data_IF_241054098275
#
_entry.id   IF_241054098275
#
_cell.length_a   1.000
_cell.length_b   1.000
_cell.length_c   1.000
_cell.angle_alpha   90.00
_cell.angle_beta   90.00
_cell.angle_gamma   90.00
#
_symmetry.space_group_name_H-M   'P 1'
#
loop_
_entity.id
_entity.type
_entity.pdbx_description
1 polymer ?
#
# COMPACT_ATOMS: atom_id res chain seq x y z
N UNK A 1 -1.52 -30.86 -19.42
CA UNK A 1 0.35 -30.92 -19.79
C UNK A 1 -0.09 -30.57 -21.35
N UNK A 2 -0.62 -31.39 -22.48
CA UNK A 2 0.15 -31.52 -23.68
C UNK A 2 -1.22 -30.09 -24.82
N UNK A 3 -1.84 -29.55 -24.60
CA UNK A 3 -2.50 -28.70 -25.20
C UNK A 3 -2.02 -27.05 -25.51
N UNK A 4 -1.09 -26.78 -24.10
CA UNK A 4 -0.10 -25.88 -24.16
C UNK A 4 0.94 -25.68 -25.16
N UNK A 5 1.76 -26.86 -24.65
CA UNK A 5 3.03 -27.42 -25.32
C UNK A 5 2.86 -27.48 -27.01
N UNK A 6 1.65 -28.47 -27.61
CA UNK A 6 1.38 -28.10 -28.71
C UNK A 6 1.11 -26.41 -29.39
N UNK A 7 0.39 -26.17 -28.73
CA UNK A 7 0.48 -24.66 -29.22
C UNK A 7 1.57 -23.91 -29.36
N UNK A 8 2.61 -23.71 -28.12
CA UNK A 8 4.08 -23.26 -28.28
C UNK A 8 4.95 -23.88 -29.60
N UNK A 9 5.11 -24.94 -29.87
CA UNK A 9 5.26 -26.23 -30.98
C UNK A 9 4.89 -25.15 -32.75
N UNK A 10 3.35 -25.09 -32.43
CA UNK A 10 2.76 -24.45 -33.36
C UNK A 10 3.24 -23.12 -33.88
N UNK A 11 3.30 -22.34 -33.05
CA UNK A 11 3.63 -20.98 -32.99
C UNK A 11 5.13 -20.80 -33.19
N UNK A 12 6.22 -21.51 -32.62
CA UNK A 12 7.11 -21.42 -32.69
C UNK A 12 7.84 -21.91 -34.48
N UNK A 13 6.96 -22.80 -35.12
CA UNK A 13 7.20 -22.24 -36.48
C UNK A 13 7.37 -21.23 -37.16
N UNK A 14 6.26 -20.37 -36.57
CA UNK A 14 6.84 -18.66 -37.16
C UNK A 14 7.74 -18.06 -36.58
N UNK A 15 8.83 -17.53 -37.11
CA UNK A 15 10.23 -16.86 -36.14
C UNK A 15 9.63 -15.43 -35.82
N UNK A 16 9.02 -14.66 -36.44
CA UNK A 16 8.01 -13.66 -36.11
C UNK A 16 7.30 -13.39 -34.52
N UNK A 17 6.89 -15.01 -34.50
CA UNK A 17 6.11 -15.32 -32.75
C UNK A 17 7.05 -15.25 -31.49
N UNK A 18 8.32 -15.70 -32.21
CA UNK A 18 9.68 -15.93 -31.30
C UNK A 18 10.80 -14.82 -31.04
N UNK A 19 11.17 -14.33 -29.51
CA UNK A 19 11.99 -13.43 -29.19
C UNK A 19 13.63 -14.44 -29.49
N UNK A 20 14.62 -13.48 -29.82
CA UNK A 20 16.06 -14.33 -30.35
C UNK A 20 16.37 -15.19 -28.91
N UNK A 21 15.82 -15.37 -28.20
CA UNK A 21 16.41 -16.29 -26.88
C UNK A 21 15.10 -17.38 -26.85
N UNK A 22 14.27 -17.19 -27.85
CA UNK A 22 13.50 -18.90 -28.26
C UNK A 22 12.43 -18.51 -27.40
N UNK A 23 11.61 -17.40 -26.94
CA UNK A 23 10.67 -17.34 -25.96
C UNK A 23 9.39 -16.95 -26.76
N UNK A 24 8.11 -17.27 -26.33
CA UNK A 24 7.12 -16.72 -27.25
C UNK A 24 6.75 -15.01 -27.03
N UNK A 25 6.48 -14.34 -28.16
CA UNK A 25 6.08 -13.21 -28.01
C UNK A 25 4.53 -12.90 -28.07
N UNK A 26 4.01 -13.22 -26.47
CA UNK A 26 2.72 -13.74 -26.42
C UNK A 26 1.61 -11.97 -26.36
N UNK A 27 2.19 -11.12 -26.06
CA UNK A 27 2.10 -9.83 -27.10
C UNK A 27 1.33 -10.06 -28.59
N UNK A 28 2.03 -10.07 -29.19
CA UNK A 28 2.36 -9.83 -30.91
C UNK A 28 1.14 -11.09 -31.09
N UNK A 29 1.36 -12.32 -30.76
CA UNK A 29 0.06 -13.50 -30.83
C UNK A 29 -0.99 -13.22 -30.56
N UNK A 30 -1.25 -12.55 -29.17
CA UNK A 30 -2.55 -11.82 -28.96
C UNK A 30 -2.94 -10.71 -29.60
N UNK A 31 -1.68 -9.91 -30.00
CA UNK A 31 -2.99 -8.60 -31.02
C UNK A 31 -3.14 -9.21 -32.23
N UNK A 32 -2.42 -10.07 -33.10
CA UNK A 32 -2.60 -11.27 -34.27
C UNK A 32 -4.42 -11.56 -34.45
N UNK A 33 -4.09 -12.47 -32.86
CA UNK A 33 -5.42 -12.49 -32.67
C UNK A 33 -6.64 -11.90 -32.30
N UNK A 34 -6.53 -10.61 -31.97
CA UNK A 34 -7.45 -9.83 -31.43
C UNK A 34 -7.51 -9.23 -33.52
N UNK A 35 -6.79 -9.47 -34.30
CA UNK A 35 -6.89 -8.84 -35.17
C UNK A 35 -7.38 -9.63 -36.43
N UNK A 36 -7.64 -10.34 -36.16
CA UNK A 36 -8.15 -11.76 -37.23
C UNK A 36 -7.16 -11.30 -37.98
N UNK A 37 -5.82 -11.69 -37.94
CA UNK A 37 -4.94 -12.13 -38.68
C UNK A 37 -5.21 -13.82 -39.20
N UNK A 38 -4.56 -13.81 -40.71
CA UNK A 38 -5.07 -14.84 -41.10
C UNK A 38 -4.09 -16.19 -41.25
N UNK A 39 -2.52 -15.41 -40.98
CA UNK A 39 -1.38 -16.68 -41.01
C UNK A 39 -1.28 -17.50 -39.84
N UNK A 40 -1.94 -16.32 -38.79
CA UNK A 40 -1.82 -17.15 -37.01
C UNK A 40 -3.24 -17.72 -37.46
N UNK A 41 -4.41 -17.67 -38.04
CA UNK A 41 -5.83 -18.58 -37.85
C UNK A 41 -5.20 -19.74 -38.52
N UNK A 42 -4.37 -19.24 -39.78
CA UNK A 42 -4.15 -20.76 -41.06
C UNK A 42 -3.59 -21.92 -39.80
N UNK A 43 -2.04 -21.25 -39.12
CA UNK A 43 -1.73 -22.02 -38.16
C UNK A 43 -2.28 -23.10 -37.46
N UNK A 44 -3.25 -22.02 -36.56
CA UNK A 44 -3.99 -22.79 -35.71
C UNK A 44 -5.21 -23.79 -36.12
N UNK A 45 -5.46 -24.09 -37.60
CA UNK A 45 -6.36 -25.05 -38.13
C UNK A 45 -5.84 -26.39 -38.74
N UNK A 46 -4.30 -25.66 -38.62
CA UNK A 46 -3.40 -27.05 -39.53
C UNK A 46 -3.48 -27.96 -37.85
N UNK A 47 -3.52 -28.09 -36.97
CA UNK A 47 -3.33 -28.62 -35.96
C UNK A 47 -4.79 -29.04 -35.06
N UNK A 48 -5.14 -30.39 -35.55
CA UNK A 48 -6.12 -30.89 -35.05
C UNK A 48 -6.96 -30.40 -33.82
N UNK A 49 -6.01 -30.85 -32.23
CA UNK A 49 -6.13 -30.54 -31.36
C UNK A 49 -6.38 -28.80 -30.92
N UNK A 50 -5.69 -28.15 -31.77
CA UNK A 50 -6.13 -26.67 -31.61
C UNK A 50 -7.32 -26.03 -32.80
N UNK A 51 -7.22 -26.59 -33.99
CA UNK A 51 -9.13 -26.56 -34.10
C UNK A 51 -10.05 -27.03 -33.51
N UNK A 52 -9.81 -28.91 -33.04
CA UNK A 52 -11.12 -28.45 -31.83
C UNK A 52 -11.18 -27.98 -30.91
N UNK A 53 -10.62 -27.19 -30.51
CA UNK A 53 -10.44 -26.14 -29.27
C UNK A 53 -10.97 -24.80 -29.22
N UNK A 54 -10.47 -24.05 -30.63
CA UNK A 54 -10.68 -22.93 -30.76
C UNK A 54 -11.05 -22.60 -31.57
N UNK A 55 -11.75 -23.47 -32.47
CA UNK A 55 -13.02 -23.11 -33.28
C UNK A 55 -14.11 -23.58 -32.90
N UNK A 56 -15.25 -23.11 -33.88
CA UNK A 56 -16.24 -23.45 -33.33
C UNK A 56 -16.96 -23.66 -34.85
N UNK A 57 -17.37 -25.20 -35.17
CA UNK A 57 -18.16 -25.34 -36.24
C UNK A 57 -19.82 -25.26 -36.30
N UNK A 58 -20.23 -23.92 -37.11
CA UNK A 58 -21.29 -24.08 -37.38
C UNK A 58 -21.96 -24.09 -38.99
N UNK A 59 -22.75 -24.89 -38.92
CA UNK A 59 -23.53 -25.21 -40.63
C UNK A 59 -22.46 -25.43 -41.69
N UNK A 60 -21.56 -25.89 -41.03
CA UNK A 60 -20.45 -26.40 -42.14
C UNK A 60 -19.10 -25.48 -42.26
N UNK A 61 -19.20 -24.28 -41.35
CA UNK A 61 -18.21 -23.09 -41.15
C UNK A 61 -17.66 -23.09 -39.91
N UNK A 62 -16.19 -22.55 -39.78
CA UNK A 62 -15.38 -22.40 -38.69
C UNK A 62 -15.26 -21.58 -38.40
N UNK A 63 -15.89 -20.87 -37.25
CA UNK A 63 -15.79 -20.10 -36.58
C UNK A 63 -14.28 -19.63 -35.36
N UNK A 64 -13.53 -18.89 -35.73
CA UNK A 64 -12.85 -18.71 -34.70
C UNK A 64 -12.98 -18.00 -33.62
N UNK A 65 -13.10 -18.35 -32.63
CA UNK A 65 -13.28 -18.43 -30.56
C UNK A 65 -12.35 -17.57 -30.76
N UNK A 66 -11.90 -16.05 -30.66
CA UNK A 66 -10.73 -15.13 -30.52
C UNK A 66 -11.20 -15.27 -28.77
N UNK A 67 -12.16 -15.23 -28.29
CA UNK A 67 -12.42 -14.54 -26.94
C UNK A 67 -11.51 -16.14 -26.12
N UNK A 68 -12.17 -17.23 -26.26
CA UNK A 68 -11.65 -18.15 -25.45
C UNK A 68 -9.85 -18.33 -26.11
N UNK A 69 -9.70 -17.85 -27.28
CA UNK A 69 -7.96 -17.95 -27.61
C UNK A 69 -7.05 -17.39 -26.76
N UNK A 70 -7.99 -16.35 -26.23
CA UNK A 70 -7.07 -14.95 -25.78
C UNK A 70 -6.61 -15.47 -24.56
N UNK A 71 -8.23 -15.69 -24.46
CA UNK A 71 -8.05 -16.05 -22.33
C UNK A 71 -7.39 -17.23 -22.25
N UNK A 72 -7.11 -18.35 -22.91
CA UNK A 72 -6.40 -19.18 -22.82
C UNK A 72 -4.89 -18.39 -22.97
N UNK A 73 -4.72 -18.10 -23.71
CA UNK A 73 -2.96 -17.41 -23.56
C UNK A 73 -2.74 -16.32 -22.71
N UNK A 74 -3.69 -15.94 -22.22
CA UNK A 74 -3.67 -15.42 -20.67
C UNK A 74 -3.85 -15.70 -19.27
N UNK A 75 -4.54 -16.93 -19.32
CA UNK A 75 -4.31 -18.00 -17.82
C UNK A 75 -2.98 -18.33 -18.00
N UNK A 76 -2.71 -17.62 -17.03
CA UNK A 76 -1.51 -17.80 -15.96
C UNK A 76 -0.96 -19.66 -15.80
N UNK A 77 -1.75 -20.05 -15.35
CA UNK A 77 -1.71 -21.67 -15.07
C UNK A 77 -0.73 -22.83 -16.07
N UNK A 78 0.12 -22.07 -17.02
CA UNK A 78 0.91 -22.37 -17.68
C UNK A 78 2.64 -22.40 -17.22
N UNK A 79 2.30 -21.36 -16.53
CA UNK A 79 3.86 -20.96 -15.59
C UNK A 79 3.69 -21.46 -14.18
N UNK A 80 5.33 -21.79 -13.88
CA UNK A 80 5.32 -22.30 -12.92
C UNK A 80 5.09 -21.79 -11.38
N UNK A 81 4.51 -20.23 -11.07
CA UNK A 81 4.66 -19.38 -9.76
C UNK A 81 3.25 -18.75 -9.71
N UNK A 82 1.87 -19.52 -9.76
CA UNK A 82 1.04 -18.75 -8.89
C UNK A 82 -0.32 -19.96 -8.83
N UNK A 83 -0.90 -20.64 -7.64
CA UNK A 83 -1.80 -21.03 -7.15
C UNK A 83 -3.25 -20.89 -7.43
N UNK A 84 -3.56 -19.48 -8.35
CA UNK A 84 -4.86 -18.77 -8.94
C UNK A 84 -4.79 -18.34 -9.78
N UNK A 85 -5.89 -18.23 -10.88
CA UNK A 85 -6.40 -17.70 -12.11
C UNK A 85 -6.34 -16.10 -11.71
N UNK A 86 -6.20 -15.17 -10.83
CA UNK A 86 -6.55 -14.45 -10.93
C UNK A 86 -5.07 -13.69 -11.28
N UNK A 87 -4.90 -12.22 -11.71
CA UNK A 87 -3.75 -11.23 -11.25
C UNK A 87 -3.69 -10.84 -10.41
N UNK A 88 -2.17 -10.79 -10.02
CA UNK A 88 -1.78 -10.03 -8.59
C UNK A 88 -2.25 -8.91 -8.21
N UNK A 89 -3.44 -8.80 -8.44
CA UNK A 89 -4.53 -7.76 -8.59
C UNK A 89 -5.69 -7.34 -7.48
N UNK A 90 -5.38 -7.29 -5.87
CA UNK A 90 -7.06 -7.12 -5.59
C UNK A 90 -8.03 -6.19 -6.45
N UNK A 91 -9.05 -6.70 -6.95
CA UNK A 91 -9.69 -6.08 -7.88
C UNK A 91 -11.60 -6.18 -7.94
N UNK A 92 -11.97 -5.86 -7.78
CA UNK A 92 -13.83 -6.59 -8.13
C UNK A 92 -13.77 -6.67 -9.15
N UNK A 93 -14.90 -7.75 -9.90
CA UNK A 93 -15.03 -8.40 -11.23
C UNK A 93 -16.01 -8.94 -11.12
N UNK A 94 -16.89 -8.98 -12.15
CA UNK A 94 -17.94 -9.28 -12.68
C UNK A 94 -17.74 -10.27 -14.20
N UNK A 95 -17.89 -11.61 -13.90
CA UNK A 95 -17.64 -11.81 -15.06
C UNK A 95 -16.34 -12.35 -15.60
N UNK A 96 -15.65 -12.32 -14.89
CA UNK A 96 -14.09 -12.84 -15.29
C UNK A 96 -13.49 -11.36 -15.68
N UNK A 97 -14.51 -10.09 -15.91
CA UNK A 97 -13.62 -9.23 -16.30
C UNK A 97 -13.37 -8.06 -14.80
N UNK A 98 -12.34 -7.67 -14.88
CA UNK A 98 -11.75 -6.71 -14.28
C UNK A 98 -12.80 -5.31 -13.98
N UNK A 99 -13.30 -4.60 -13.15
CA UNK A 99 -14.13 -3.68 -12.91
C UNK A 99 -13.47 -2.34 -13.63
N UNK A 100 -11.87 -2.56 -13.08
CA UNK A 100 -11.14 -1.26 -13.63
C UNK A 100 -10.81 -0.82 -15.49
N UNK A 101 -11.40 -2.27 -16.45
CA UNK A 101 -11.65 -2.24 -17.68
C UNK A 101 -13.41 -0.82 -17.43
N UNK A 102 -13.59 -0.82 -17.37
CA UNK A 102 -15.19 0.07 -17.60
C UNK A 102 -15.15 1.28 -16.43
N UNK A 103 -14.52 2.36 -16.60
CA UNK A 103 -14.55 3.49 -15.72
C UNK A 103 -16.14 3.83 -15.17
N UNK A 104 -16.89 3.08 -14.71
CA UNK A 104 -18.25 2.86 -14.49
C UNK A 104 -18.34 2.85 -12.83
N UNK A 105 -17.19 2.80 -12.40
CA UNK A 105 -17.53 2.10 -11.06
C UNK A 105 -16.49 3.07 -9.87
N UNK A 106 -16.62 3.80 -8.57
CA UNK A 106 -16.38 4.69 -8.00
C UNK A 106 -16.38 3.89 -6.70
N UNK A 107 -15.18 3.47 -5.77
CA UNK A 107 -15.68 2.84 -4.64
C UNK A 107 -15.57 4.04 -3.95
N UNK A 108 -17.03 4.10 -3.52
CA UNK A 108 -17.21 4.96 -2.26
C UNK A 108 -17.23 4.71 -0.87
N UNK A 109 -16.31 5.18 -0.01
CA UNK A 109 -15.81 4.52 1.51
C UNK A 109 -16.72 5.29 2.42
N UNK A 110 -17.72 5.12 3.12
CA UNK A 110 -17.92 5.73 3.93
C UNK A 110 -17.02 6.18 4.99
N UNK A 111 -17.42 7.57 5.37
CA UNK A 111 -16.89 8.19 6.04
C UNK A 111 -15.27 8.55 5.65
N UNK A 112 -14.71 8.88 4.34
CA UNK A 112 -13.77 9.26 3.90
C UNK A 112 -13.51 10.41 3.57
N UNK A 113 -14.27 11.38 4.06
CA UNK A 113 -14.36 12.55 4.23
C UNK A 113 -14.58 13.03 5.65
N UNK A 114 -13.75 12.24 6.76
CA UNK A 114 -13.95 12.48 8.27
C UNK A 114 -12.31 12.52 8.24
N UNK A 115 -12.23 13.03 9.48
CA UNK A 115 -10.94 13.01 10.37
C UNK A 115 -11.12 12.25 11.46
N UNK A 116 -9.90 11.70 12.02
CA UNK A 116 -10.51 10.75 12.81
C UNK A 116 -9.68 11.22 14.08
N UNK A 117 -10.54 11.67 15.34
CA UNK A 117 -9.86 12.11 16.60
C UNK A 117 -9.06 11.08 17.51
N UNK A 118 -7.53 10.77 17.53
CA UNK A 118 -6.91 9.85 18.20
C UNK A 118 -6.79 10.22 19.51
N UNK A 119 -7.54 9.50 20.45
CA UNK A 119 -7.63 9.87 22.08
C UNK A 119 -7.29 8.71 22.91
N UNK A 120 -6.92 7.76 22.35
CA UNK A 120 -6.49 6.87 23.00
C UNK A 120 -5.26 6.75 23.96
N UNK A 121 -5.81 7.29 25.43
CA UNK A 121 -4.47 7.72 26.72
C UNK A 121 -4.52 6.30 27.12
N UNK A 122 -5.35 4.88 27.17
CA UNK A 122 -4.81 3.83 27.69
C UNK A 122 -5.53 2.62 26.97
N UNK A 123 -5.60 1.71 27.14
CA UNK A 123 -5.47 0.44 26.15
C UNK A 123 -7.17 -0.10 26.82
N UNK A 124 -8.11 0.60 27.77
CA UNK A 124 -8.82 0.09 28.60
C UNK A 124 -9.90 1.06 28.39
N UNK A 125 -9.52 2.34 27.77
CA UNK A 125 -10.56 3.15 27.76
C UNK A 125 -11.31 3.19 26.46
N UNK A 126 -12.79 2.60 26.69
CA UNK A 126 -13.46 2.62 25.88
C UNK A 126 -14.28 4.21 25.37
N UNK A 127 -13.98 4.91 24.69
CA UNK A 127 -14.20 5.96 24.81
C UNK A 127 -14.54 6.41 23.17
N UNK A 128 -16.03 6.82 22.96
CA UNK A 128 -16.59 6.95 21.79
C UNK A 128 -15.27 8.14 20.90
N UNK A 129 -14.93 6.97 19.69
CA UNK A 129 -14.02 7.90 18.68
C UNK A 129 -14.32 8.42 17.86
N UNK A 130 -14.42 9.73 18.14
CA UNK A 130 -14.98 11.17 16.58
C UNK A 130 -14.39 11.12 15.65
N UNK A 131 -15.31 10.63 14.62
CA UNK A 131 -14.82 11.23 13.31
C UNK A 131 -15.64 12.78 13.06
N UNK A 132 -14.48 13.25 12.38
CA UNK A 132 -14.95 14.67 12.88
C UNK A 132 -15.09 15.11 10.89
N UNK A 133 -16.29 15.16 10.37
CA UNK A 133 -16.42 15.31 9.14
C UNK A 133 -15.89 16.75 8.43
N UNK A 134 -14.97 16.73 7.46
CA UNK A 134 -14.34 17.52 7.12
C UNK A 134 -15.23 19.00 6.64
N UNK A 135 -16.28 18.41 5.92
CA UNK A 135 -17.56 19.93 5.90
C UNK A 135 -18.24 20.55 7.16
N UNK A 136 -18.77 19.50 7.72
CA UNK A 136 -19.26 19.43 9.31
C UNK A 136 -18.51 20.30 10.32
N UNK A 137 -17.11 19.99 10.79
CA UNK A 137 -16.59 20.02 11.92
C UNK A 137 -15.27 20.57 11.57
N UNK A 138 -14.96 21.35 10.12
CA UNK A 138 -14.15 22.48 10.21
C UNK A 138 -12.84 23.02 11.01
N UNK A 139 -13.99 24.04 12.23
CA UNK A 139 -13.21 24.42 13.02
C UNK A 139 -12.83 23.78 13.96
N UNK A 140 -13.30 22.56 14.61
CA UNK A 140 -12.35 21.15 15.32
C UNK A 140 -11.32 20.17 15.02
N UNK A 141 -11.59 20.41 12.96
CA UNK A 141 -10.27 20.06 12.64
C UNK A 141 -9.11 20.97 12.30
N UNK A 142 -9.60 22.33 12.39
CA UNK A 142 -8.61 23.00 12.37
C UNK A 142 -7.78 23.74 13.59
N UNK A 143 -8.76 23.39 15.01
CA UNK A 143 -7.97 23.31 15.84
C UNK A 143 -6.94 22.09 16.06
N UNK A 144 -7.65 20.83 16.04
CA UNK A 144 -6.80 19.67 15.99
C UNK A 144 -5.50 19.89 15.09
N UNK A 145 -5.77 20.27 14.36
CA UNK A 145 -4.34 20.31 13.26
C UNK A 145 -3.65 21.57 13.30
N UNK A 146 -3.99 22.47 14.20
CA UNK A 146 -2.93 23.88 14.18
C UNK A 146 -2.01 23.38 15.42
N UNK A 147 -1.00 24.12 15.07
CA UNK A 147 0.54 23.46 15.88
C UNK A 147 -0.17 24.00 17.49
N UNK A 148 0.14 22.99 18.47
CA UNK A 148 0.53 23.39 19.58
C UNK A 148 1.55 23.80 20.34
N UNK A 149 0.97 24.44 21.31
CA UNK A 149 2.39 25.17 22.10
C UNK A 149 2.15 24.20 23.58
N UNK A 150 3.87 24.17 24.05
CA UNK A 150 4.12 23.29 25.18
C UNK A 150 3.97 24.19 26.38
N UNK A 151 2.92 24.03 27.18
CA UNK A 151 2.97 24.86 28.28
C UNK A 151 3.57 24.29 29.51
N UNK A 152 3.40 24.88 30.64
CA UNK A 152 4.05 24.85 32.00
C UNK A 152 5.40 24.00 32.03
N UNK A 153 6.24 24.67 30.91
CA UNK A 153 7.34 23.85 31.34
C UNK A 153 8.31 23.74 32.60
N UNK A 154 8.88 23.31 32.84
CA UNK A 154 9.80 22.80 34.14
C UNK A 154 11.20 22.16 33.71
N UNK A 155 12.16 22.86 34.62
CA UNK A 155 13.59 22.46 34.63
C UNK A 155 13.55 22.27 36.13
N UNK A 156 14.27 20.43 35.92
CA UNK A 156 14.36 19.51 36.45
C UNK A 156 15.95 19.47 37.20
N UNK A 157 16.70 20.09 38.08
CA UNK A 157 18.05 19.97 38.40
C UNK A 157 18.13 18.71 39.64
N UNK A 158 19.23 19.19 40.34
CA UNK A 158 19.94 18.17 41.14
C UNK A 158 19.08 18.76 42.52
N UNK A 159 18.92 20.21 42.08
CA UNK A 159 18.44 21.01 43.90
C UNK A 159 17.40 20.96 43.52
N UNK A 160 16.52 20.48 42.51
CA UNK A 160 15.13 20.71 42.68
C UNK A 160 14.32 21.05 41.11
N UNK A 161 13.01 21.87 41.65
CA UNK A 161 11.97 22.36 40.16
C UNK A 161 12.74 23.60 40.21
N UNK A 162 12.17 24.27 38.74
CA UNK A 162 12.74 25.50 38.49
C UNK A 162 12.13 25.60 37.09
N UNK A 163 11.44 27.12 37.25
CA UNK A 163 10.62 27.47 35.85
C UNK A 163 12.08 27.36 34.87
N UNK A 164 11.48 26.84 33.78
CA UNK A 164 12.13 27.02 32.50
C UNK A 164 12.05 28.47 31.66
N UNK A 165 13.45 29.14 31.84
CA UNK A 165 13.55 30.60 31.12
C UNK A 165 13.77 29.97 29.70
N UNK A 166 14.67 29.71 29.31
CA UNK A 166 15.06 29.04 27.84
C UNK A 166 15.68 27.74 27.56
N UNK A 167 15.59 26.87 26.41
CA UNK A 167 15.93 25.60 25.91
C UNK A 167 17.25 25.86 25.33
N UNK A 168 18.56 24.82 25.59
CA UNK A 168 19.22 25.12 25.52
C UNK A 168 19.90 24.26 24.19
N UNK A 169 20.70 25.06 23.46
CA UNK A 169 20.56 24.56 21.84
C UNK A 169 21.91 24.79 21.22
N UNK A 170 22.32 23.96 20.41
CA UNK A 170 23.40 23.85 19.86
C UNK A 170 23.96 24.67 18.64
N UNK A 171 25.04 24.78 18.36
CA UNK A 171 25.43 25.63 16.60
C UNK A 171 24.47 25.27 15.83
N UNK A 172 23.91 24.25 15.56
CA UNK A 172 22.35 24.17 14.31
C UNK A 172 21.48 24.14 15.05
N UNK A 173 21.25 24.74 16.08
CA UNK A 173 19.63 25.34 16.74
C UNK A 173 19.39 24.63 17.24
N UNK A 174 19.91 22.99 17.40
CA UNK A 174 18.96 22.26 17.87
C UNK A 174 18.54 22.08 19.57
N UNK A 175 17.56 21.93 19.85
CA UNK A 175 17.32 21.31 21.10
C UNK A 175 18.61 20.12 21.97
N UNK A 176 19.00 20.98 23.10
CA UNK A 176 19.78 19.80 23.16
C UNK A 176 19.47 19.18 24.67
N UNK A 177 18.81 19.86 25.67
CA UNK A 177 17.88 19.33 26.69
C UNK A 177 17.16 18.19 26.29
N UNK A 178 16.88 17.44 27.96
CA UNK A 178 16.19 16.19 27.85
C UNK A 178 14.74 16.75 28.33
N UNK A 179 13.96 16.21 27.32
CA UNK A 179 12.48 16.66 27.20
C UNK A 179 11.17 15.64 27.95
N UNK A 180 10.58 15.92 29.02
CA UNK A 180 9.80 14.99 29.20
C UNK A 180 8.25 15.45 29.14
N UNK A 181 7.50 15.20 27.56
CA UNK A 181 6.42 15.73 27.74
C UNK A 181 5.40 15.26 28.48
N UNK A 182 3.97 15.34 28.97
CA UNK A 182 3.12 14.71 29.58
C UNK A 182 1.69 15.05 28.43
N UNK A 183 1.06 14.46 28.16
CA UNK A 183 -0.20 14.55 26.77
C UNK A 183 -0.19 13.53 26.01
N UNK A 184 -0.88 13.76 25.06
CA UNK A 184 -1.31 12.62 24.19
C UNK A 184 -0.01 12.78 23.19
N UNK A 185 0.41 11.15 23.09
CA UNK A 185 1.48 10.64 22.54
C UNK A 185 1.78 11.68 20.89
N UNK A 186 0.51 11.09 20.08
CA UNK A 186 0.51 11.57 18.62
C UNK A 186 0.72 13.33 18.49
N UNK A 187 -0.41 13.98 19.41
CA UNK A 187 0.13 15.67 19.06
C UNK A 187 1.24 16.00 19.51
N UNK A 188 2.11 15.34 20.76
CA UNK A 188 3.63 15.66 21.05
C UNK A 188 4.47 15.35 19.92
N UNK A 189 4.17 14.00 19.36
CA UNK A 189 5.30 13.49 18.15
C UNK A 189 4.82 14.76 16.88
N UNK A 190 3.63 14.95 16.99
CA UNK A 190 3.16 15.47 15.39
C UNK A 190 3.87 17.24 15.69
N UNK A 191 3.98 17.80 17.34
CA UNK A 191 4.29 18.92 17.51
C UNK A 191 6.21 19.30 17.31
N UNK A 192 6.57 17.47 17.86
CA UNK A 192 8.07 17.05 17.68
C UNK A 192 9.17 17.55 16.48
N UNK A 193 7.92 17.20 15.16
CA UNK A 193 8.59 16.48 14.29
C UNK A 193 9.05 17.73 13.46
N UNK A 194 8.42 18.99 13.16
CA UNK A 194 9.50 19.84 12.67
C UNK A 194 10.75 20.01 13.63
N UNK A 195 11.13 20.25 14.71
CA UNK A 195 12.38 20.27 14.98
C UNK A 195 13.36 19.13 14.78
N UNK A 196 12.81 17.64 15.41
CA UNK A 196 13.47 16.79 15.28
C UNK A 196 13.31 15.71 14.06
N UNK A 197 12.84 16.15 13.33
CA UNK A 197 12.82 15.14 11.88
C UNK A 197 13.76 14.98 11.37
N UNK A 198 14.55 13.27 11.26
CA UNK A 198 15.92 12.85 10.46
C UNK A 198 16.71 13.27 11.39
N UNK A 199 16.17 13.61 12.90
CA UNK A 199 17.59 13.57 13.70
C UNK A 199 17.67 12.65 14.88
N UNK A 200 16.55 11.77 14.82
CA UNK A 200 16.07 10.46 16.04
C UNK A 200 17.11 9.17 15.27
N UNK A 201 17.97 8.93 16.44
CA UNK A 201 19.48 8.16 16.00
C UNK A 201 18.53 6.66 16.90
N UNK A 202 17.62 6.80 17.84
CA UNK A 202 17.33 5.77 18.47
C UNK A 202 15.98 5.95 19.20
N UNK A 203 14.69 5.16 19.07
CA UNK A 203 13.74 4.93 19.03
C UNK A 203 13.36 4.31 20.12
N UNK A 204 12.88 3.90 21.26
CA UNK A 204 12.22 2.92 22.46
C UNK A 204 11.09 3.01 22.30
N UNK A 205 9.61 1.98 22.08
CA UNK A 205 8.67 2.05 22.16
C UNK A 205 8.70 0.55 23.53
N UNK A 206 8.17 0.34 24.93
CA UNK A 206 7.53 -0.59 25.17
C UNK A 206 6.12 -0.44 25.28
N UNK A 207 5.65 -0.91 23.82
CA UNK A 207 4.16 -1.52 24.56
C UNK A 207 3.99 -2.24 25.36
N UNK A 208 3.95 -1.77 26.43
CA UNK A 208 2.86 -2.88 27.48
C UNK A 208 1.64 -3.28 27.22
N UNK A 209 1.13 -4.87 27.43
CA UNK A 209 0.26 -5.34 27.11
C UNK A 209 -1.35 -4.81 28.64
N UNK A 210 -0.39 -4.35 29.56
CA UNK A 210 -0.94 -3.78 30.80
C UNK A 210 -0.40 -3.01 31.30
N UNK A 211 -1.12 -1.32 31.63
CA UNK A 211 -1.03 -0.80 32.61
C UNK A 211 0.59 -0.24 33.08
N UNK A 212 1.27 0.82 32.78
CA UNK A 212 1.04 1.46 33.91
C UNK A 212 1.67 3.11 33.07
N UNK A 213 2.89 3.15 31.85
CA UNK A 213 3.32 4.23 31.14
C UNK A 213 3.89 3.87 29.37
N UNK A 214 3.52 4.34 28.63
CA UNK A 214 4.43 4.20 27.31
C UNK A 214 5.15 5.63 27.50
N UNK A 215 6.49 4.59 27.85
CA UNK A 215 7.45 5.81 27.66
C UNK A 215 8.48 5.41 26.44
N UNK A 216 8.54 6.85 25.93
CA UNK A 216 8.72 7.43 24.74
C UNK A 216 10.39 7.86 25.06
N UNK A 217 11.63 7.20 24.68
CA UNK A 217 12.98 8.03 24.77
C UNK A 217 13.13 8.29 23.78
N UNK A 218 13.40 9.21 22.86
CA UNK A 218 13.96 9.65 21.49
C UNK A 218 15.38 10.54 21.50
N UNK A 219 16.60 9.31 21.38
CA UNK A 219 18.09 9.95 21.16
C UNK A 219 18.68 10.74 20.02
N UNK A 220 19.28 11.54 20.50
CA UNK A 220 19.40 12.55 18.92
C UNK A 220 21.20 12.54 19.08
N UNK A 221 21.91 11.93 20.08
CA UNK A 221 23.22 11.59 20.17
C UNK A 221 23.81 10.82 20.32
N UNK A 222 25.21 10.37 19.92
CA UNK A 222 26.00 8.98 20.69
C UNK A 222 26.97 9.10 21.40
N UNK A 223 27.21 10.16 22.25
CA UNK A 223 27.93 10.43 23.16
C UNK A 223 27.97 11.31 24.58
N UNK A 224 26.29 11.73 24.35
CA UNK A 224 25.57 11.85 25.52
C UNK A 224 23.76 11.48 25.23
N UNK A 225 23.13 10.64 26.27
CA UNK A 225 21.84 10.05 26.18
C UNK A 225 20.94 11.37 26.21
N UNK A 226 20.85 11.93 25.00
CA UNK A 226 19.95 12.88 25.05
C UNK A 226 18.54 12.02 25.39
N UNK A 227 18.14 11.73 26.52
CA UNK A 227 16.78 11.22 27.05
C UNK A 227 15.80 11.71 26.74
N UNK A 228 14.82 12.29 25.68
CA UNK A 228 13.37 12.61 25.81
C UNK A 228 12.19 11.52 26.11
N UNK A 229 12.13 11.93 27.38
CA UNK A 229 11.60 10.75 27.93
C UNK A 229 9.76 10.85 27.76
N UNK A 230 8.94 11.11 27.37
CA UNK A 230 7.46 11.47 27.35
C UNK A 230 6.81 10.22 28.17
N UNK A 231 6.80 10.25 29.34
CA UNK A 231 5.77 10.00 30.55
C UNK A 231 4.41 10.62 30.55
N UNK A 232 3.54 9.41 29.69
CA UNK A 232 2.21 9.59 29.42
C UNK A 232 1.52 9.16 31.02
N UNK A 233 1.68 9.84 31.93
CA UNK A 233 0.43 9.57 33.36
C UNK A 233 -0.68 10.63 33.46
N UNK A 234 -2.00 10.28 33.97
CA UNK A 234 -3.09 10.89 33.99
C UNK A 234 -2.58 11.98 34.56
#
# INVERSE_FOLDING_TARGET
>A
MKLYETLEKQLKKEPNYVTDNGELKKWVVINKAQNYDAELIGLLLDDKELKAKFFLEIKGVLVFNQSLFVQFLEQKNYLNDSYTAYKNKVGLNIDGKYLKQRNEVALVWPFKDCVLEGGQSREEDKREEIFFNETLAQDEITQLLEPKVLTNAKRYTTEGEKPLDKFNRNEKRIITDNLIIKGNNLLALHSLKEEFAGKVNFMYLAHHITQEATVFNIMTDSTKALGLRLCVTG
#
